data_IF_626843621777
#
_entry.id   IF_626843621777
#
_cell.length_a   1.000
_cell.length_b   1.000
_cell.length_c   1.000
_cell.angle_alpha   90.00
_cell.angle_beta   90.00
_cell.angle_gamma   90.00
#
_symmetry.space_group_name_H-M   'P 1'
#
loop_
_entity.id
_entity.type
_entity.pdbx_description
1 polymer ?
#
# COMPACT_ATOMS: atom_id res chain seq x y z
N UNK A 1 -47.58 -49.07 36.18
CA UNK A 1 -47.05 -48.28 35.46
C UNK A 1 -45.57 -48.38 35.04
N UNK A 2 -44.88 -49.43 34.08
CA UNK A 2 -43.40 -49.06 34.91
C UNK A 2 -42.55 -48.37 33.49
N UNK A 3 -42.12 -47.32 33.53
CA UNK A 3 -41.38 -46.06 33.42
C UNK A 3 -40.23 -46.83 32.51
N UNK A 4 -40.09 -46.86 31.63
CA UNK A 4 -38.82 -47.75 30.65
C UNK A 4 -37.90 -46.51 31.29
N UNK A 5 -36.53 -46.80 32.29
CA UNK A 5 -35.26 -46.49 32.28
C UNK A 5 -34.31 -46.88 31.27
N UNK A 6 -35.02 -47.49 30.22
CA UNK A 6 -33.97 -47.30 29.04
C UNK A 6 -34.08 -46.16 27.75
N UNK A 7 -35.23 -45.74 27.97
CA UNK A 7 -35.19 -44.79 27.48
C UNK A 7 -34.98 -43.05 27.40
N UNK A 8 -34.68 -42.68 29.04
CA UNK A 8 -34.42 -42.09 29.90
C UNK A 8 -32.56 -42.15 29.42
N UNK A 9 -31.82 -43.14 29.68
CA UNK A 9 -30.60 -43.24 29.42
C UNK A 9 -30.17 -42.57 28.35
N UNK A 10 -30.87 -43.07 27.35
CA UNK A 10 -30.69 -42.71 25.66
C UNK A 10 -31.14 -41.60 25.28
N UNK A 11 -31.91 -40.23 25.97
CA UNK A 11 -32.20 -39.57 25.61
C UNK A 11 -30.62 -38.25 26.16
N UNK A 12 -30.32 -38.95 27.23
CA UNK A 12 -29.42 -38.28 28.27
C UNK A 12 -27.89 -38.02 27.61
N UNK A 13 -27.31 -39.38 26.93
CA UNK A 13 -26.43 -39.91 25.91
C UNK A 13 -26.03 -39.12 24.74
N UNK A 14 -27.29 -39.10 23.92
CA UNK A 14 -27.41 -37.97 23.16
C UNK A 14 -27.49 -36.29 22.96
N UNK A 15 -27.87 -36.09 24.52
CA UNK A 15 -27.96 -34.43 24.37
C UNK A 15 -25.75 -34.27 24.62
N UNK A 16 -25.48 -35.18 25.43
CA UNK A 16 -24.28 -35.33 25.89
C UNK A 16 -23.00 -35.12 25.05
N UNK A 17 -23.30 -35.85 23.94
CA UNK A 17 -22.73 -36.18 22.58
C UNK A 17 -23.41 -34.92 21.53
N UNK A 18 -24.21 -33.96 21.50
CA UNK A 18 -24.56 -33.16 21.20
C UNK A 18 -23.83 -32.26 21.29
N UNK A 19 -23.88 -31.70 22.62
CA UNK A 19 -23.06 -30.75 23.49
C UNK A 19 -21.40 -31.04 23.36
N UNK A 20 -20.87 -31.97 23.29
CA UNK A 20 -19.64 -32.02 22.96
C UNK A 20 -19.14 -31.55 21.38
N UNK A 21 -20.33 -31.76 20.58
CA UNK A 21 -19.96 -32.38 19.16
C UNK A 21 -19.97 -30.43 19.04
N UNK A 22 -20.52 -29.59 19.40
CA UNK A 22 -20.95 -28.03 19.75
C UNK A 22 -20.18 -27.12 19.94
N UNK A 23 -19.65 -27.51 21.33
CA UNK A 23 -18.41 -27.20 21.85
C UNK A 23 -17.11 -27.18 21.27
N UNK A 24 -16.94 -28.40 20.58
CA UNK A 24 -15.43 -28.71 19.61
C UNK A 24 -15.76 -27.88 18.48
N UNK A 25 -16.62 -27.60 17.77
CA UNK A 25 -16.87 -26.83 16.75
C UNK A 25 -16.51 -25.18 16.89
N UNK A 26 -17.14 -25.06 18.44
CA UNK A 26 -16.86 -23.61 18.86
C UNK A 26 -15.19 -23.40 18.41
N UNK A 27 -14.86 -23.97 19.52
CA UNK A 27 -13.11 -24.08 19.28
C UNK A 27 -12.45 -24.07 18.41
N UNK A 28 -12.67 -24.73 17.37
CA UNK A 28 -12.09 -24.96 15.90
C UNK A 28 -12.46 -24.20 15.71
N UNK A 29 -13.49 -23.08 15.09
CA UNK A 29 -13.94 -22.14 14.61
C UNK A 29 -13.12 -20.99 15.32
N UNK A 30 -13.06 -20.43 16.45
CA UNK A 30 -12.64 -19.83 17.68
C UNK A 30 -10.82 -19.32 17.08
N UNK A 31 -10.32 -21.26 16.89
CA UNK A 31 -8.97 -21.37 16.62
C UNK A 31 -8.54 -20.61 14.72
N UNK A 32 -9.30 -20.75 14.25
CA UNK A 32 -9.60 -20.79 12.68
C UNK A 32 -9.64 -19.00 12.40
N UNK A 33 -10.57 -18.60 13.32
CA UNK A 33 -10.26 -16.66 13.40
C UNK A 33 -9.46 -16.38 13.69
N UNK A 34 -8.39 -16.81 15.52
CA UNK A 34 -7.55 -16.23 15.95
C UNK A 34 -6.06 -16.15 14.83
N UNK A 35 -5.96 -17.53 14.22
CA UNK A 35 -5.11 -17.85 12.85
C UNK A 35 -5.01 -16.90 11.75
N UNK A 36 -6.57 -16.50 11.49
CA UNK A 36 -6.59 -15.46 10.59
C UNK A 36 -6.33 -14.32 10.61
N UNK A 37 -6.72 -13.96 11.84
CA UNK A 37 -6.15 -12.37 12.41
C UNK A 37 -4.81 -12.20 12.69
N UNK A 38 -4.30 -13.20 12.94
CA UNK A 38 -2.47 -13.07 13.24
C UNK A 38 -1.53 -12.90 12.03
N UNK A 39 -2.20 -13.83 10.70
CA UNK A 39 -1.88 -13.96 9.36
C UNK A 39 -2.27 -12.31 8.91
N UNK A 40 -3.58 -11.72 8.86
CA UNK A 40 -3.53 -10.84 8.61
C UNK A 40 -2.81 -9.53 9.31
N UNK A 41 -2.40 -9.45 10.59
CA UNK A 41 -1.47 -8.25 10.86
C UNK A 41 -0.17 -8.59 10.73
N UNK A 42 0.39 -9.88 10.28
CA UNK A 42 1.92 -10.27 9.98
C UNK A 42 1.46 -9.70 8.22
N UNK A 43 0.71 -9.86 7.58
CA UNK A 43 0.63 -9.52 5.86
C UNK A 43 0.53 -7.74 6.27
N UNK A 44 -0.31 -7.21 7.01
CA UNK A 44 -0.17 -5.88 6.77
C UNK A 44 0.95 -5.34 7.60
N UNK A 45 1.95 -5.95 8.65
CA UNK A 45 3.18 -5.14 9.37
C UNK A 45 4.28 -5.82 7.72
N UNK A 46 4.04 -6.84 7.22
CA UNK A 46 5.09 -6.39 6.01
C UNK A 46 5.17 -5.71 5.03
N UNK A 47 3.47 -5.26 4.15
CA UNK A 47 3.09 -3.88 3.56
C UNK A 47 3.63 -2.87 4.30
N UNK A 48 3.18 -2.77 5.38
CA UNK A 48 3.71 -1.00 5.98
C UNK A 48 5.29 -1.36 6.38
N UNK A 49 6.53 -2.10 6.41
CA UNK A 49 7.90 -2.37 5.96
C UNK A 49 8.37 -1.99 4.85
N UNK A 50 7.91 -2.77 3.89
CA UNK A 50 8.11 -2.57 2.35
C UNK A 50 7.94 -0.46 1.85
N UNK A 51 6.80 -0.50 2.33
CA UNK A 51 6.52 1.21 2.51
C UNK A 51 7.68 1.91 2.57
N UNK A 52 7.69 1.84 4.09
CA UNK A 52 8.96 2.61 4.07
C UNK A 52 10.14 2.32 4.34
N UNK A 53 10.65 1.10 3.32
CA UNK A 53 11.97 0.98 3.20
C UNK A 53 12.21 1.23 1.83
N UNK A 54 10.68 1.63 1.00
CA UNK A 54 10.74 2.55 -0.19
C UNK A 54 11.14 3.68 0.29
N UNK A 55 10.19 4.71 0.77
CA UNK A 55 10.40 5.94 1.25
C UNK A 55 12.12 6.12 1.38
N UNK A 56 12.61 5.52 2.50
CA UNK A 56 13.72 5.77 3.11
C UNK A 56 15.18 5.39 2.22
N UNK A 57 14.79 4.69 1.68
CA UNK A 57 15.39 4.39 -0.37
C UNK A 57 15.53 5.55 -0.68
N UNK A 58 14.55 6.07 -1.16
CA UNK A 58 14.13 7.61 -1.74
C UNK A 58 14.76 9.09 -1.09
N UNK A 59 14.89 8.95 0.15
CA UNK A 59 15.23 10.09 1.25
C UNK A 59 16.88 9.86 1.05
N UNK A 60 17.71 8.47 0.90
CA UNK A 60 19.10 8.09 1.07
C UNK A 60 19.61 8.80 -0.58
N UNK A 61 18.94 8.53 -1.36
CA UNK A 61 19.24 8.44 -2.89
C UNK A 61 19.55 9.83 -3.13
N UNK A 62 18.26 11.38 -2.90
CA UNK A 62 17.94 12.80 -2.50
C UNK A 62 19.13 13.13 -1.57
N UNK A 63 19.57 12.71 -0.81
CA UNK A 63 20.68 12.62 0.32
C UNK A 63 22.16 12.50 0.05
N UNK A 64 22.19 12.20 -0.60
CA UNK A 64 23.82 11.21 -1.26
C UNK A 64 23.94 12.46 -2.65
N UNK A 65 23.06 13.57 -2.82
CA UNK A 65 22.74 14.38 -4.04
C UNK A 65 23.32 15.89 -3.13
N UNK A 66 24.42 16.40 -3.19
CA UNK A 66 24.94 17.31 -2.09
C UNK A 66 23.64 18.66 -2.34
N UNK A 67 23.41 18.96 -3.48
CA UNK A 67 22.65 19.89 -3.53
C UNK A 67 21.00 19.72 -3.30
N UNK A 68 20.71 18.14 -2.81
CA UNK A 68 19.22 17.97 -2.01
C UNK A 68 19.81 17.42 -1.04
N UNK A 69 18.24 17.97 -0.10
CA UNK A 69 17.87 17.45 1.00
C UNK A 69 16.16 16.73 1.00
N UNK A 70 15.93 15.53 1.86
CA UNK A 70 14.83 14.96 1.83
C UNK A 70 14.81 14.28 3.12
N UNK A 71 13.14 14.44 3.41
CA UNK A 71 12.97 13.92 4.79
C UNK A 71 11.60 12.77 4.41
N UNK A 72 12.23 12.15 4.99
CA UNK A 72 10.48 11.17 5.38
C UNK A 72 9.41 11.73 6.39
N UNK A 73 8.29 12.13 5.74
CA UNK A 73 7.11 13.02 6.95
C UNK A 73 6.71 11.90 7.50
N UNK A 74 6.59 10.72 6.69
CA UNK A 74 5.72 9.57 7.44
C UNK A 74 4.83 9.34 8.46
N UNK A 75 3.96 8.08 8.84
CA UNK A 75 3.11 8.16 9.22
C UNK A 75 3.02 8.27 11.07
N UNK A 76 2.11 8.41 11.83
CA UNK A 76 1.09 8.20 11.38
C UNK A 76 0.17 9.12 10.51
N UNK A 77 0.56 10.33 10.48
CA UNK A 77 -0.42 11.64 10.17
C UNK A 77 -0.86 11.64 9.05
N UNK A 78 -2.60 11.37 8.78
CA UNK A 78 -2.92 11.84 7.65
C UNK A 78 -3.11 12.57 7.00
N UNK A 79 -2.27 13.75 7.39
CA UNK A 79 -1.85 15.08 6.73
C UNK A 79 -1.02 15.65 5.77
N UNK A 80 -0.07 14.11 6.18
CA UNK A 80 1.92 14.90 5.02
C UNK A 80 1.87 13.78 4.21
N UNK A 81 2.49 14.21 3.36
CA UNK A 81 2.91 13.63 2.20
C UNK A 81 4.00 12.56 2.66
N UNK A 82 3.87 11.55 1.96
CA UNK A 82 5.22 10.46 2.21
C UNK A 82 6.76 11.40 2.53
N UNK A 83 7.21 11.96 1.70
CA UNK A 83 8.96 12.54 1.47
C UNK A 83 8.21 14.06 0.79
N UNK A 84 9.04 15.10 1.43
CA UNK A 84 9.57 15.95 0.97
C UNK A 84 10.79 16.10 0.97
N UNK A 85 11.21 16.84 -0.26
CA UNK A 85 12.76 16.68 -1.09
C UNK A 85 12.57 18.17 -2.40
N UNK A 86 13.89 19.11 -1.29
CA UNK A 86 14.53 20.10 -1.59
C UNK A 86 15.77 20.51 -2.06
N UNK A 87 15.62 21.29 -3.09
CA UNK A 87 17.24 21.63 -3.79
C UNK A 87 17.25 23.45 -3.64
N UNK A 88 17.74 24.13 -2.62
CA UNK A 88 18.02 25.42 -2.93
C UNK A 88 18.99 25.59 -3.81
N UNK A 89 19.68 25.34 -4.58
CA UNK A 89 20.54 25.37 -5.38
C UNK A 89 19.74 25.28 -7.06
N UNK A 90 18.72 24.52 -7.08
CA UNK A 90 17.93 24.28 -8.21
C UNK A 90 16.41 25.40 -7.78
N UNK A 91 16.50 25.82 -6.61
CA UNK A 91 15.28 26.30 -6.43
C UNK A 91 13.58 25.43 -6.62
N UNK A 92 13.80 24.03 -5.98
CA UNK A 92 13.12 22.96 -6.40
C UNK A 92 12.64 22.19 -5.07
N UNK A 93 11.16 22.17 -5.02
CA UNK A 93 10.89 21.34 -3.89
C UNK A 93 10.04 20.42 -4.85
N UNK A 94 9.89 19.12 -4.44
CA UNK A 94 9.21 17.82 -4.49
C UNK A 94 7.97 17.20 -3.07
N UNK A 95 7.05 17.54 -3.69
CA UNK A 95 6.36 16.46 -2.63
C UNK A 95 6.02 14.92 -3.27
N UNK A 96 6.12 14.04 -2.70
CA UNK A 96 6.10 12.62 -3.12
C UNK A 96 5.75 11.57 -1.89
N UNK A 97 4.70 11.07 -3.26
CA UNK A 97 3.88 9.91 -2.77
C UNK A 97 4.58 8.54 -2.86
N UNK A 98 4.91 7.85 -1.94
CA UNK A 98 5.52 6.81 -2.06
C UNK A 98 4.95 5.11 -2.44
N UNK A 99 4.64 4.62 -3.43
CA UNK A 99 4.47 3.22 -3.63
C UNK A 99 4.92 1.93 -3.89
N UNK A 100 4.84 0.96 -3.36
CA UNK A 100 5.70 -0.13 -3.65
C UNK A 100 5.11 -1.41 -3.11
N UNK A 101 5.11 -2.62 -4.09
CA UNK A 101 4.47 -3.90 -4.03
C UNK A 101 4.70 -4.77 -4.76
N UNK A 102 4.27 -6.18 -5.06
CA UNK A 102 4.68 -7.51 -5.32
C UNK A 102 3.22 -7.69 -6.33
N UNK A 103 2.15 -6.22 -6.15
CA UNK A 103 1.28 -7.21 -7.21
C UNK A 103 1.49 -6.31 -8.71
N UNK A 104 1.00 -6.43 -10.10
CA UNK A 104 0.97 -6.19 -11.20
C UNK A 104 0.11 -4.11 -11.75
N UNK A 105 -0.36 -4.31 -10.57
CA UNK A 105 -0.46 -2.65 -10.46
C UNK A 105 -0.35 -2.17 -9.02
N UNK A 106 -0.32 -1.18 -8.34
CA UNK A 106 0.01 -0.38 -7.88
C UNK A 106 -1.26 1.54 -7.66
N UNK A 107 -1.74 1.04 -6.38
CA UNK A 107 -3.06 2.17 -6.30
C UNK A 107 -2.91 2.90 -5.36
N UNK A 108 -2.43 4.41 -6.07
CA UNK A 108 -2.92 5.88 -5.47
C UNK A 108 -4.31 6.01 -5.14
N UNK A 109 -4.99 6.48 -3.88
CA UNK A 109 -6.30 7.18 -3.27
C UNK A 109 -6.00 8.36 -3.56
N UNK A 110 -7.05 9.31 -4.07
CA UNK A 110 -7.06 10.33 -4.05
C UNK A 110 -6.94 11.43 -3.01
N UNK A 111 -7.03 10.83 -1.90
CA UNK A 111 -6.90 11.86 -0.72
C UNK A 111 -5.38 12.00 -0.59
N UNK A 112 -4.21 10.95 -1.16
CA UNK A 112 -2.96 11.00 -0.56
C UNK A 112 -2.44 11.94 -1.59
N UNK A 113 -2.95 12.00 -3.21
CA UNK A 113 -2.86 12.99 -4.57
C UNK A 113 -2.67 14.77 -3.73
N UNK A 114 -4.12 14.98 -3.25
CA UNK A 114 -4.81 15.94 -2.39
C UNK A 114 -3.65 16.49 -1.43
N UNK A 115 -3.45 15.77 -0.53
CA UNK A 115 -2.27 15.99 1.08
C UNK A 115 -0.60 16.66 0.30
N UNK A 116 -0.40 15.72 -1.10
CA UNK A 116 0.85 16.42 -1.77
C UNK A 116 0.46 17.51 -2.53
N UNK A 117 -0.78 17.67 -2.93
CA UNK A 117 -0.57 18.98 -3.90
C UNK A 117 -1.46 19.85 -2.27
N UNK A 118 -1.87 19.84 -1.68
CA UNK A 118 -2.30 20.45 -0.21
C UNK A 118 -0.51 21.77 0.38
N UNK A 119 0.02 20.37 0.17
CA UNK A 119 1.61 20.75 1.06
C UNK A 119 2.57 21.66 -0.49
N UNK A 120 2.67 20.92 -1.21
CA UNK A 120 3.55 21.86 -2.19
C UNK A 120 3.24 23.54 -2.58
N UNK A 121 1.51 23.38 -2.49
CA UNK A 121 1.14 25.12 -2.57
C UNK A 121 1.58 25.95 -1.61
N UNK A 122 1.56 25.72 -0.65
CA UNK A 122 2.35 26.62 0.81
C UNK A 122 3.55 26.61 0.56
N UNK A 123 4.85 25.60 -0.46
CA UNK A 123 5.99 26.23 -0.38
C UNK A 123 5.95 27.55 -2.12
N UNK A 124 5.27 28.77 -1.90
CA UNK A 124 5.69 29.58 -3.02
C UNK A 124 7.09 30.00 -3.19
N UNK A 125 7.41 30.16 -2.25
CA UNK A 125 9.20 30.54 -2.18
C UNK A 125 10.11 29.78 -3.39
N UNK A 126 10.01 28.44 -4.09
CA UNK A 126 10.17 27.42 -4.63
C UNK A 126 9.63 27.85 -6.21
N UNK A 127 10.73 28.01 -7.39
CA UNK A 127 10.09 28.49 -8.32
C UNK A 127 9.70 26.79 -9.08
N UNK A 128 10.42 26.09 -8.91
CA UNK A 128 9.76 24.85 -8.98
C UNK A 128 9.04 24.25 -8.23
N UNK A 129 7.83 23.36 -8.60
CA UNK A 129 7.05 22.72 -7.09
C UNK A 129 6.72 21.38 -8.02
N UNK A 130 6.66 20.32 -7.79
CA UNK A 130 6.38 19.31 -8.12
C UNK A 130 5.63 18.20 -7.35
N UNK A 131 3.95 17.78 -7.48
CA UNK A 131 3.84 16.71 -6.80
C UNK A 131 4.15 15.22 -7.66
N UNK A 132 5.01 14.29 -6.69
CA UNK A 132 5.66 12.95 -7.94
C UNK A 132 4.80 11.72 -7.03
N UNK A 133 4.54 11.13 -7.99
CA UNK A 133 4.46 9.54 -7.27
C UNK A 133 5.26 8.18 -7.41
N UNK A 134 6.15 8.00 -7.09
CA UNK A 134 7.26 7.32 -6.82
C UNK A 134 6.44 5.60 -6.61
N UNK A 135 6.47 4.98 -7.99
CA UNK A 135 6.30 3.72 -7.56
C UNK A 135 7.46 2.51 -7.92
N UNK A 136 7.52 1.84 -7.25
CA UNK A 136 8.46 0.43 -6.96
C UNK A 136 8.20 -0.85 -7.11
N UNK A 137 8.16 -1.25 -8.06
CA UNK A 137 7.44 -3.40 -8.48
C UNK A 137 8.84 -4.02 -8.48
N UNK A 138 8.56 -4.68 -7.12
CA UNK A 138 9.33 -5.73 -6.42
C UNK A 138 9.94 -7.10 -7.20
N UNK A 139 10.82 -7.32 -7.18
CA UNK A 139 11.13 -8.40 -8.57
C UNK A 139 10.46 -9.29 -7.95
N UNK A 140 10.06 -9.57 -7.26
CA UNK A 140 8.97 -10.80 -6.61
C UNK A 140 7.34 -10.65 -6.99
N UNK A 141 6.73 -11.25 -8.09
CA UNK A 141 5.46 -10.82 -8.21
C UNK A 141 4.19 -11.60 -7.51
N UNK A 142 3.45 -11.71 -6.78
CA UNK A 142 2.72 -12.49 -6.15
C UNK A 142 1.50 -13.43 -7.29
N UNK A 143 1.50 -14.72 -7.25
CA UNK A 143 0.65 -15.46 -8.24
C UNK A 143 -0.47 -15.85 -7.73
N UNK A 144 -0.38 -16.03 -6.25
CA UNK A 144 -1.05 -16.65 -5.54
C UNK A 144 -1.37 -16.24 -3.68
N UNK A 145 -1.81 -17.58 -3.09
CA UNK A 145 -1.44 -16.94 -2.20
C UNK A 145 -0.24 -17.73 -1.04
N UNK A 146 0.14 -17.08 -0.86
CA UNK A 146 1.96 -17.59 -0.67
C UNK A 146 3.12 -17.69 -1.50
N UNK A 147 2.61 -17.83 -2.96
CA UNK A 147 3.08 -18.32 -4.25
C UNK A 147 3.96 -16.89 -5.17
N UNK A 148 4.77 -16.98 -5.43
CA UNK A 148 5.85 -15.78 -6.22
C UNK A 148 6.47 -16.38 -7.15
N UNK A 149 6.67 -15.14 -8.18
CA UNK A 149 7.31 -15.60 -9.11
C UNK A 149 8.26 -14.49 -9.69
N UNK A 150 9.69 -14.68 -9.80
CA UNK A 150 10.53 -13.80 -10.13
C UNK A 150 10.61 -12.86 -11.28
N UNK A 151 10.47 -11.78 -11.29
CA UNK A 151 10.33 -10.43 -12.39
C UNK A 151 11.39 -9.39 -12.19
N UNK A 152 11.87 -8.81 -13.15
CA UNK A 152 12.88 -7.79 -13.08
C UNK A 152 12.07 -6.32 -12.39
N UNK A 153 12.63 -5.91 -11.12
CA UNK A 153 12.48 -4.61 -10.24
C UNK A 153 11.94 -3.81 -11.24
N UNK A 154 11.35 -2.84 -11.34
CA UNK A 154 10.88 -1.35 -11.74
C UNK A 154 10.35 -0.46 -11.35
N UNK A 155 11.10 0.66 -11.40
CA UNK A 155 10.76 2.06 -10.68
C UNK A 155 10.44 2.96 -11.59
N UNK A 156 9.15 3.63 -11.71
CA UNK A 156 9.02 4.73 -11.98
C UNK A 156 8.53 5.86 -11.18
N UNK A 157 8.68 7.37 -11.92
CA UNK A 157 8.38 8.35 -11.34
C UNK A 157 7.70 9.45 -12.26
N UNK A 158 6.05 9.16 -11.58
CA UNK A 158 5.01 10.41 -12.46
C UNK A 158 4.75 11.54 -11.91
N UNK A 159 5.13 12.40 -12.62
CA UNK A 159 4.54 13.93 -12.16
C UNK A 159 2.96 13.71 -11.70
N UNK A 160 2.15 14.43 -10.83
CA UNK A 160 0.72 15.05 -11.30
C UNK A 160 0.75 16.33 -11.58
N UNK A 161 -0.20 16.28 -12.75
CA UNK A 161 -0.66 17.47 -13.24
C UNK A 161 -1.92 18.16 -12.89
N UNK A 162 -1.75 18.93 -12.31
CA UNK A 162 -2.61 19.67 -11.78
C UNK A 162 -4.31 20.33 -13.24
N UNK A 163 -3.62 19.77 -14.23
CA UNK A 163 -5.12 20.29 -14.93
C UNK A 163 -5.96 18.75 -14.89
N UNK A 164 -5.37 17.49 -14.27
CA UNK A 164 -5.96 16.25 -14.17
C UNK A 164 -7.29 16.15 -13.23
N UNK A 165 -8.42 16.06 -13.49
CA UNK A 165 -9.35 15.61 -12.58
C UNK A 165 -9.20 14.76 -11.68
N UNK A 166 -8.59 15.31 -10.11
CA UNK A 166 -8.20 14.21 -8.95
C UNK A 166 -9.28 13.09 -8.69
N UNK A 167 -8.71 11.76 -8.87
CA UNK A 167 -9.41 10.51 -8.61
C UNK A 167 -8.50 9.66 -8.07
N UNK A 168 -8.95 8.34 -7.66
CA UNK A 168 -8.15 7.31 -7.17
C UNK A 168 -7.21 6.77 -8.75
N UNK A 169 -6.30 6.29 -8.48
CA UNK A 169 -5.48 6.20 -9.90
C UNK A 169 -4.80 4.65 -9.87
N UNK A 170 -4.27 3.81 -10.70
CA UNK A 170 -3.45 2.79 -10.87
C UNK A 170 -2.19 3.17 -11.90
N UNK A 171 -1.03 2.86 -11.43
CA UNK A 171 0.06 2.51 -12.53
C UNK A 171 0.20 0.61 -12.36
N UNK A 172 0.29 0.18 -13.27
CA UNK A 172 0.80 -1.21 -14.04
C UNK A 172 2.50 -1.09 -13.96
N UNK A 173 2.47 -2.70 -13.76
CA UNK A 173 4.28 -3.15 -14.17
C UNK A 173 4.92 -2.47 -15.23
N UNK A 174 3.98 -2.16 -15.90
CA UNK A 174 4.27 -1.57 -17.64
C UNK A 174 4.94 -0.22 -17.54
N UNK A 175 4.91 0.46 -16.40
CA UNK A 175 4.65 1.91 -16.11
C UNK A 175 3.28 2.70 -16.83
N UNK A 176 2.03 2.26 -17.28
CA UNK A 176 0.68 2.87 -17.69
C UNK A 176 0.19 3.44 -16.47
N UNK A 177 -0.59 4.27 -16.90
CA UNK A 177 -1.11 4.84 -15.73
C UNK A 177 -2.74 5.03 -15.86
N UNK A 178 -4.02 4.67 -15.13
CA UNK A 178 -5.52 4.74 -14.88
C UNK A 178 -5.90 5.30 -13.95
N UNK A 179 -7.10 6.14 -14.39
CA UNK A 179 -8.14 6.70 -13.25
C UNK A 179 -8.93 5.50 -13.10
N UNK A 180 -9.15 5.63 -11.59
CA UNK A 180 -10.66 4.51 -11.24
C UNK A 180 -11.90 5.56 -11.13
N UNK A 181 -12.56 5.29 -12.04
CA UNK A 181 -13.71 6.07 -11.86
C UNK A 181 -15.11 5.10 -11.90
N UNK A 182 -16.07 4.65 -10.57
CA UNK A 182 -16.98 4.27 -10.32
C UNK A 182 -16.12 2.24 -10.77
N UNK A 183 -15.22 1.76 -9.98
CA UNK A 183 -14.48 0.36 -10.60
C UNK A 183 -14.24 0.07 -11.51
N UNK A 184 -14.25 1.42 -12.95
CA UNK A 184 -13.71 0.90 -14.58
C UNK A 184 -12.54 2.16 -14.32
N UNK A 185 -11.28 1.44 -14.96
CA UNK A 185 -10.47 2.25 -15.89
C UNK A 185 -10.41 3.06 -16.92
N UNK A 186 -10.02 4.45 -16.73
CA UNK A 186 -9.59 5.34 -17.87
C UNK A 186 -8.53 5.77 -17.95
N UNK A 187 -8.05 5.94 -19.18
CA UNK A 187 -6.99 6.19 -18.99
C UNK A 187 -5.83 7.13 -18.98
N UNK A 188 -5.05 7.52 -17.91
CA UNK A 188 -4.83 8.84 -17.62
C UNK A 188 -3.01 8.33 -17.78
N UNK A 189 -2.96 9.61 -18.45
CA UNK A 189 -1.29 9.64 -19.17
C UNK A 189 -0.54 10.86 -18.19
N UNK A 190 -0.07 10.18 -16.94
CA UNK A 190 0.73 10.58 -16.22
C UNK A 190 2.46 11.10 -17.10
N UNK A 191 2.76 12.03 -16.65
CA UNK A 191 4.40 12.15 -18.03
C UNK A 191 5.21 11.44 -16.32
N UNK A 192 5.84 10.74 -16.93
CA UNK A 192 7.34 10.45 -16.40
C UNK A 192 8.59 11.48 -16.27
N UNK A 193 9.05 11.36 -14.80
CA UNK A 193 9.76 12.14 -14.56
C UNK A 193 11.15 11.82 -14.11
N UNK A 194 12.02 12.60 -14.71
CA UNK A 194 13.54 11.69 -14.53
C UNK A 194 14.36 12.56 -13.32
N UNK A 195 14.26 11.61 -11.87
CA UNK A 195 14.54 12.09 -11.02
C UNK A 195 16.08 12.83 -11.10
N UNK A 196 16.08 13.29 -10.05
CA UNK A 196 17.62 13.72 -9.88
C UNK A 196 19.15 13.22 -9.93
N UNK A 197 18.67 12.11 -9.07
CA UNK A 197 19.28 10.83 -8.71
C UNK A 197 19.68 9.73 -10.25
N UNK A 198 18.93 9.64 -10.82
CA UNK A 198 18.55 8.76 -12.05
C UNK A 198 19.81 9.14 -13.41
N UNK A 199 20.26 8.64 -13.27
CA UNK A 199 21.39 8.87 -14.49
C UNK A 199 20.66 8.87 -15.98
N UNK A 200 21.53 9.88 -16.41
CA UNK A 200 20.84 10.25 -17.87
C UNK A 200 21.29 9.32 -18.53
N UNK A 201 20.69 7.93 -19.52
CA UNK A 201 21.36 7.32 -20.29
C UNK A 201 21.31 7.73 -21.42
#
# INVERSE_FOLDING_TARGET
>A
MSFNKESVRNLTTLKIQNDAKKTTKSKLQKSKESFTVERNKKIARTRRQRGYNWEDTLVKRFNALDSWKAFRLGSPSVALPDILAVSTNANTIFTIEAKSGTGTTLQVPYDQIIRCLKWIHTFELYKTRKTIIAFKFLSKKRIGTGKYEHRQLREFYKIWDESNKITDFVCTYEGETYALVNGNRHKLVLEDYQMPFTSKH
#
